data_IF_833972603262
#
_entry.id   IF_833972603262
#
_cell.length_a   1.000
_cell.length_b   1.000
_cell.length_c   1.000
_cell.angle_alpha   90.00
_cell.angle_beta   90.00
_cell.angle_gamma   90.00
#
_symmetry.space_group_name_H-M   'P 1'
#
loop_
_entity.id
_entity.type
_entity.pdbx_description
1 polymer ?
#
# COMPACT_ATOMS: atom_id res chain seq x y z
N UNK A 1 -39.57 -4.95 25.44
CA UNK A 1 -39.25 -6.36 25.96
C UNK A 1 -38.11 -6.71 25.52
N UNK A 2 -36.94 -7.20 26.11
CA UNK A 2 -35.61 -6.91 26.12
C UNK A 2 -34.85 -8.44 25.79
N UNK A 3 -34.66 -9.04 24.77
CA UNK A 3 -34.21 -10.02 24.27
C UNK A 3 -33.11 -9.94 23.41
N UNK A 4 -31.40 -10.27 24.72
CA UNK A 4 -30.71 -9.72 24.40
C UNK A 4 -29.66 -10.52 23.06
N UNK A 5 -29.31 -10.47 21.87
CA UNK A 5 -29.07 -10.92 20.58
C UNK A 5 -27.46 -11.66 20.79
N UNK A 6 -27.14 -12.55 22.17
CA UNK A 6 -25.99 -13.39 22.04
C UNK A 6 -25.91 -14.36 22.79
N UNK A 7 -27.25 -15.31 21.83
CA UNK A 7 -27.06 -16.94 22.42
C UNK A 7 -27.85 -17.56 21.56
N UNK A 8 -26.92 -17.08 19.77
CA UNK A 8 -27.31 -17.97 19.22
C UNK A 8 -25.30 -18.51 18.09
N UNK A 9 -25.01 -18.80 18.97
CA UNK A 9 -23.59 -19.42 18.30
C UNK A 9 -23.54 -21.15 17.48
N UNK A 10 -23.61 -21.12 15.99
CA UNK A 10 -22.24 -22.19 15.89
C UNK A 10 -22.07 -21.30 14.09
N UNK A 11 -20.67 -21.27 14.02
CA UNK A 11 -20.18 -21.22 12.86
C UNK A 11 -20.08 -23.08 11.85
N UNK A 12 -20.32 -22.63 11.05
CA UNK A 12 -20.21 -23.81 9.47
C UNK A 12 -19.07 -23.29 8.80
N UNK A 13 -18.49 -23.93 8.83
CA UNK A 13 -16.80 -23.54 7.57
C UNK A 13 -17.86 -24.48 6.72
N UNK A 14 -17.75 -23.13 5.51
CA UNK A 14 -17.39 -24.40 4.04
C UNK A 14 -17.05 -23.60 3.02
N UNK A 15 -15.74 -23.77 2.71
CA UNK A 15 -14.40 -23.25 1.96
C UNK A 15 -14.77 -22.93 0.60
N UNK A 16 -13.94 -22.38 -0.62
CA UNK A 16 -14.11 -22.25 -1.66
C UNK A 16 -14.55 -21.49 -2.90
N UNK A 17 -13.97 -20.19 -3.13
CA UNK A 17 -12.91 -20.16 -3.75
C UNK A 17 -12.58 -18.45 -4.35
N UNK A 18 -11.68 -17.91 -3.17
CA UNK A 18 -11.53 -17.24 -3.10
C UNK A 18 -10.27 -17.02 -4.69
N UNK A 19 -11.09 -16.54 -5.96
CA UNK A 19 -10.09 -16.25 -7.12
C UNK A 19 -9.02 -14.90 -6.97
N UNK A 20 -7.78 -15.15 -7.18
CA UNK A 20 -6.90 -13.55 -7.39
C UNK A 20 -7.01 -13.70 -7.89
N UNK A 21 -8.09 -12.46 -8.41
CA UNK A 21 -7.74 -11.42 -9.39
C UNK A 21 -6.52 -10.48 -9.45
N UNK A 22 -5.69 -11.21 -9.76
CA UNK A 22 -4.28 -10.96 -10.36
C UNK A 22 -3.77 -9.50 -10.64
N UNK A 23 -3.98 -8.74 -9.38
CA UNK A 23 -3.30 -7.00 -9.82
C UNK A 23 -1.83 -7.09 -10.60
N UNK A 24 -1.69 -7.04 -11.04
CA UNK A 24 -0.35 -6.56 -11.93
C UNK A 24 0.65 -5.26 -11.39
N UNK A 25 1.20 -5.71 -10.30
CA UNK A 25 1.78 -4.47 -9.66
C UNK A 25 3.24 -4.74 -10.44
N UNK A 26 3.51 -3.46 -11.84
CA UNK A 26 4.68 -3.53 -12.23
C UNK A 26 5.39 -2.43 -11.13
N UNK A 27 5.83 -3.31 -10.53
CA UNK A 27 7.08 -2.60 -9.36
C UNK A 27 8.28 -2.43 -10.27
N UNK A 28 8.69 -1.70 -11.44
CA UNK A 28 9.51 -0.69 -12.07
C UNK A 28 10.80 -0.08 -10.89
N UNK A 29 12.06 -0.50 -11.33
CA UNK A 29 12.97 -0.43 -10.58
C UNK A 29 12.97 1.15 -10.39
N UNK A 30 13.41 1.90 -8.96
CA UNK A 30 13.19 3.52 -8.91
C UNK A 30 14.84 3.45 -8.53
N UNK A 31 15.93 3.38 -8.54
CA UNK A 31 16.75 4.19 -8.49
C UNK A 31 17.37 5.27 -8.98
N UNK A 32 17.33 6.14 -7.76
CA UNK A 32 17.93 7.84 -8.56
C UNK A 32 17.22 9.07 -8.02
N UNK A 33 17.84 9.64 -7.01
CA UNK A 33 17.84 10.74 -6.66
C UNK A 33 16.52 11.88 -6.94
N UNK A 34 15.87 12.12 -6.11
CA UNK A 34 14.52 13.11 -6.71
C UNK A 34 14.42 14.42 -6.70
N UNK A 35 14.71 14.84 -7.68
CA UNK A 35 14.23 16.61 -7.91
C UNK A 35 13.14 17.09 -7.92
N UNK A 36 12.84 17.81 -8.17
CA UNK A 36 11.13 18.92 -7.77
C UNK A 36 10.73 18.51 -9.21
N UNK A 37 10.94 18.24 -10.58
CA UNK A 37 10.23 17.48 -11.59
C UNK A 37 9.81 15.96 -11.70
N UNK A 38 10.24 15.43 -10.32
CA UNK A 38 9.59 14.13 -10.03
C UNK A 38 8.68 14.53 -9.54
N UNK A 39 7.86 15.21 -8.62
CA UNK A 39 6.74 15.58 -8.06
C UNK A 39 6.02 15.84 -8.44
N UNK A 40 5.52 16.96 -9.79
CA UNK A 40 4.92 17.20 -10.72
C UNK A 40 4.32 15.88 -11.45
N UNK A 41 5.29 15.12 -11.90
CA UNK A 41 5.15 13.79 -12.75
C UNK A 41 4.34 12.66 -11.86
N UNK A 42 5.10 12.81 -10.52
CA UNK A 42 4.55 11.86 -9.20
C UNK A 42 3.04 12.06 -9.26
N UNK A 43 2.51 13.22 -9.36
CA UNK A 43 0.95 13.75 -8.91
C UNK A 43 0.29 13.61 -9.99
N UNK A 44 0.78 13.57 -11.34
CA UNK A 44 -0.10 13.32 -11.95
C UNK A 44 -0.61 11.81 -12.67
N UNK A 45 0.96 10.80 -12.13
CA UNK A 45 0.48 9.33 -12.25
C UNK A 45 -0.67 8.79 -10.69
N UNK A 46 -0.55 9.88 -10.10
CA UNK A 46 -1.58 9.68 -8.89
C UNK A 46 -3.06 10.05 -8.94
N UNK A 47 -3.17 10.60 -9.90
CA UNK A 47 -4.20 11.68 -10.61
C UNK A 47 -4.63 10.31 -11.50
N UNK A 48 -3.82 9.84 -12.18
CA UNK A 48 -4.24 8.95 -13.25
C UNK A 48 -4.54 7.37 -12.72
N UNK A 49 -4.21 7.51 -11.91
CA UNK A 49 -4.40 6.34 -10.92
C UNK A 49 -5.85 6.14 -10.36
N UNK A 50 -6.64 7.22 -9.59
CA UNK A 50 -7.58 7.10 -8.77
C UNK A 50 -8.75 7.72 -9.93
N UNK A 51 -8.06 8.32 -11.02
CA UNK A 51 -9.32 8.19 -12.59
C UNK A 51 -9.74 7.13 -12.71
N UNK A 52 -8.44 6.17 -12.92
CA UNK A 52 -8.67 4.70 -13.14
C UNK A 52 -9.78 3.93 -11.76
N UNK A 53 -9.26 3.84 -11.04
CA UNK A 53 -9.63 3.34 -9.93
C UNK A 53 -11.50 4.22 -9.69
N UNK A 54 -11.31 4.71 -10.20
CA UNK A 54 -13.22 5.56 -9.98
C UNK A 54 -13.80 4.91 -11.29
N UNK A 55 -13.20 5.04 -12.51
CA UNK A 55 -13.72 4.09 -13.57
C UNK A 55 -13.83 2.76 -13.43
N UNK A 56 -13.15 2.22 -12.82
CA UNK A 56 -13.48 0.74 -12.62
C UNK A 56 -14.43 0.21 -11.23
N UNK A 57 -14.53 1.65 -10.53
CA UNK A 57 -15.69 1.54 -9.77
C UNK A 57 -17.01 1.77 -9.98
N UNK A 58 -17.08 2.06 -11.39
CA UNK A 58 -18.54 2.58 -12.13
C UNK A 58 -18.87 4.07 -11.55
N UNK A 59 -17.89 4.69 -11.25
CA UNK A 59 -18.73 5.81 -10.48
C UNK A 59 -19.27 7.13 -12.09
N UNK A 60 -19.73 7.73 -11.65
CA UNK A 60 -20.51 8.87 -12.31
C UNK A 60 -19.02 10.24 -11.96
N UNK A 61 -18.81 11.09 -13.39
CA UNK A 61 -18.16 12.39 -12.97
C UNK A 61 -18.61 13.15 -11.50
N UNK A 62 -19.75 13.55 -11.49
CA UNK A 62 -20.52 13.98 -10.20
C UNK A 62 -19.71 13.19 -9.21
N UNK A 63 -20.16 12.22 -8.52
CA UNK A 63 -19.61 11.33 -7.80
C UNK A 63 -18.07 11.14 -7.97
N UNK A 64 -17.29 11.54 -8.13
CA UNK A 64 -15.92 11.36 -8.74
C UNK A 64 -14.96 12.49 -8.49
N UNK A 65 -16.04 13.97 -8.71
CA UNK A 65 -15.78 14.96 -8.09
C UNK A 65 -16.38 15.60 -6.66
N UNK A 66 -17.17 14.67 -6.49
CA UNK A 66 -17.60 14.98 -4.59
C UNK A 66 -16.58 14.48 -3.95
N UNK A 67 -15.84 13.02 -4.65
CA UNK A 67 -15.23 12.22 -3.62
C UNK A 67 -13.25 13.03 -3.67
N UNK A 68 -13.20 13.49 -4.59
CA UNK A 68 -12.26 14.54 -4.89
C UNK A 68 -12.18 15.84 -3.79
N UNK A 69 -13.00 16.59 -3.79
CA UNK A 69 -13.27 17.61 -3.06
C UNK A 69 -13.25 16.82 -1.74
N UNK A 70 -14.07 16.38 -0.89
CA UNK A 70 -13.93 15.37 0.50
C UNK A 70 -12.27 15.26 1.13
N UNK A 71 -11.80 14.60 -0.25
CA UNK A 71 -10.13 13.73 -0.33
C UNK A 71 -9.88 14.79 0.02
N UNK A 72 -9.32 15.99 -0.81
CA UNK A 72 -8.89 17.42 -0.38
C UNK A 72 -9.14 18.33 1.04
N UNK A 73 -10.15 18.06 1.28
CA UNK A 73 -11.01 18.76 2.35
C UNK A 73 -10.45 18.01 3.51
N UNK A 74 -10.38 16.90 3.52
CA UNK A 74 -9.53 15.96 4.84
C UNK A 74 -8.22 16.40 4.82
N UNK A 75 -7.24 15.80 3.71
CA UNK A 75 -6.16 16.33 3.59
C UNK A 75 -5.53 17.18 4.05
N UNK A 76 -6.33 18.72 3.70
CA UNK A 76 -6.13 19.61 4.46
C UNK A 76 -6.55 19.85 6.15
N UNK A 77 -7.71 18.79 6.61
CA UNK A 77 -7.68 19.01 7.65
C UNK A 77 -6.57 18.14 8.76
N UNK A 78 -6.18 17.15 7.88
CA UNK A 78 -4.91 16.52 8.40
C UNK A 78 -3.47 16.71 8.40
N UNK A 79 -3.28 17.70 7.40
CA UNK A 79 -1.71 18.72 7.67
C UNK A 79 -2.22 19.76 8.13
N UNK A 80 -3.00 20.08 8.94
CA UNK A 80 -3.16 21.19 9.40
C UNK A 80 -3.29 20.12 10.96
N UNK A 81 -3.38 19.52 11.62
CA UNK A 81 -3.53 18.57 12.50
C UNK A 81 -2.11 18.42 12.71
N UNK A 82 -1.49 17.51 11.72
CA UNK A 82 0.05 17.05 11.74
C UNK A 82 1.17 18.38 11.82
N UNK A 83 0.68 19.88 11.30
CA UNK A 83 1.50 20.52 12.04
C UNK A 83 1.29 21.40 13.00
N UNK A 84 0.04 20.87 13.92
CA UNK A 84 -0.44 21.56 15.13
C UNK A 84 0.48 20.24 15.91
N UNK A 85 0.56 19.31 15.42
CA UNK A 85 1.03 18.08 16.59
C UNK A 85 2.92 18.12 16.23
N UNK A 86 3.65 18.55 15.31
CA UNK A 86 4.81 19.01 15.04
C UNK A 86 5.09 19.85 16.20
N UNK A 87 4.49 21.02 16.22
CA UNK A 87 4.47 22.06 16.82
C UNK A 87 4.57 21.85 18.43
N UNK A 88 3.64 21.38 18.71
CA UNK A 88 3.81 20.39 20.01
C UNK A 88 5.06 19.64 20.69
N UNK A 89 5.44 19.15 19.40
CA UNK A 89 6.40 17.98 19.52
C UNK A 89 7.76 19.35 19.95
N UNK A 90 8.04 20.47 19.38
CA UNK A 90 8.61 20.84 19.75
C UNK A 90 8.94 21.80 20.69
N UNK A 91 7.54 22.15 21.45
CA UNK A 91 7.82 22.47 22.15
C UNK A 91 8.11 21.50 23.85
N UNK A 92 8.29 20.31 23.56
CA UNK A 92 8.76 19.35 24.63
C UNK A 92 10.24 18.74 24.40
N UNK A 93 10.50 18.58 22.96
CA UNK A 93 11.50 17.73 22.35
C UNK A 93 12.42 19.27 22.04
N UNK A 94 13.72 19.19 22.10
CA UNK A 94 14.82 19.80 21.14
C UNK A 94 15.05 19.42 19.58
N UNK A 95 15.55 19.94 19.25
CA UNK A 95 16.06 18.98 17.96
C UNK A 95 16.71 17.85 18.33
N UNK A 96 17.52 18.42 18.67
CA UNK A 96 18.92 16.93 18.65
C UNK A 96 17.75 15.98 19.35
N UNK A 97 16.86 15.70 20.55
CA UNK A 97 16.27 15.10 20.76
C UNK A 97 15.29 14.25 19.37
N UNK A 98 14.79 15.04 19.15
CA UNK A 98 13.57 14.92 17.75
C UNK A 98 14.07 14.17 16.96
N UNK A 99 15.19 14.35 16.37
CA UNK A 99 16.36 13.86 15.27
C UNK A 99 16.76 12.46 16.60
N UNK A 100 17.16 12.29 17.33
CA UNK A 100 17.56 10.98 18.29
C UNK A 100 16.61 10.57 18.28
N UNK A 101 15.08 10.33 18.71
CA UNK A 101 14.05 9.79 18.53
C UNK A 101 13.30 9.36 17.28
N UNK A 102 13.52 9.82 16.06
CA UNK A 102 13.05 9.84 14.29
C UNK A 102 14.68 8.80 14.17
N UNK A 103 15.93 8.21 15.01
CA UNK A 103 16.86 7.62 14.28
C UNK A 103 16.12 6.45 14.75
N UNK A 104 15.99 5.82 16.15
CA UNK A 104 15.60 5.34 16.99
C UNK A 104 14.64 4.76 16.47
N UNK A 105 13.46 5.19 15.94
CA UNK A 105 12.26 4.63 15.58
C UNK A 105 12.59 4.08 14.22
N UNK A 106 13.45 4.77 13.66
CA UNK A 106 13.82 4.04 11.92
C UNK A 106 14.82 2.64 12.58
N UNK A 107 15.85 3.21 13.32
CA UNK A 107 15.86 1.99 13.40
C UNK A 107 15.44 0.36 13.84
N UNK A 108 14.49 0.60 14.70
CA UNK A 108 13.71 -0.29 15.23
C UNK A 108 12.67 -0.77 13.82
N UNK A 109 12.16 -0.05 13.21
CA UNK A 109 11.51 -0.39 12.19
C UNK A 109 12.26 -1.40 11.03
N UNK A 110 13.43 -1.11 10.74
CA UNK A 110 14.31 -1.66 10.14
C UNK A 110 14.58 -2.60 10.29
N UNK A 111 15.10 -2.81 12.01
CA UNK A 111 15.23 -4.20 12.73
C UNK A 111 13.67 -5.08 12.18
N UNK A 112 12.89 -4.63 12.42
CA UNK A 112 11.21 -5.34 12.30
C UNK A 112 11.17 -5.58 11.32
N UNK A 113 11.25 -5.25 9.75
CA UNK A 113 11.51 -4.90 8.13
C UNK A 113 12.88 -6.34 8.16
N UNK A 114 13.97 -5.64 8.74
CA UNK A 114 15.03 -6.92 8.64
C UNK A 114 15.38 -8.22 8.80
N UNK A 115 14.32 -8.41 10.09
CA UNK A 115 14.18 -9.85 10.17
C UNK A 115 12.81 -10.49 9.75
N UNK A 116 12.01 -10.00 8.95
CA UNK A 116 11.12 -10.37 7.79
C UNK A 116 11.74 -10.70 6.49
N UNK A 117 12.91 -10.55 6.29
CA UNK A 117 13.61 -11.14 5.20
C UNK A 117 14.38 -12.05 5.23
N UNK A 118 13.67 -13.00 5.73
CA UNK A 118 13.98 -14.68 5.38
C UNK A 118 13.42 -15.45 3.88
N UNK A 119 14.12 -15.76 2.78
CA UNK A 119 13.44 -16.50 2.06
C UNK A 119 11.95 -16.79 1.14
N UNK A 120 11.58 -15.94 0.54
CA UNK A 120 10.80 -16.29 -0.69
C UNK A 120 11.41 -17.54 -1.88
N UNK A 121 12.11 -18.55 -1.12
CA UNK A 121 12.70 -19.39 -2.03
C UNK A 121 12.14 -19.43 -3.59
N UNK A 122 12.67 -18.99 -4.61
CA UNK A 122 12.21 -19.04 -5.76
C UNK A 122 13.24 -20.53 -6.10
N UNK A 123 12.98 -21.53 -6.06
CA UNK A 123 13.71 -22.74 -6.42
C UNK A 123 14.40 -22.65 -8.18
N UNK A 124 15.51 -22.66 -8.38
CA UNK A 124 15.35 -23.58 -10.14
C UNK A 124 14.38 -24.13 -10.74
N UNK A 125 13.51 -23.68 -11.09
CA UNK A 125 12.66 -24.54 -11.97
C UNK A 125 13.31 -24.91 -13.21
N UNK A 126 13.68 -26.65 -13.08
CA UNK A 126 14.72 -27.46 -13.72
C UNK A 126 14.05 -27.54 -15.26
N UNK A 127 15.00 -26.90 -15.93
CA UNK A 127 14.99 -27.14 -17.91
C UNK A 127 14.54 -28.23 -17.85
N UNK A 128 13.33 -28.84 -18.45
CA UNK A 128 12.45 -30.00 -19.17
C UNK A 128 13.20 -29.46 -20.50
N UNK A 129 14.22 -30.42 -20.66
CA UNK A 129 13.98 -30.85 -22.31
C UNK A 129 13.00 -31.83 -22.88
N UNK A 130 12.39 -31.24 -23.39
CA UNK A 130 11.45 -32.24 -24.39
C UNK A 130 12.35 -32.28 -25.45
N UNK A 131 13.47 -33.51 -25.16
CA UNK A 131 14.06 -34.15 -26.69
C UNK A 131 13.17 -35.29 -26.71
N UNK A 132 11.78 -35.44 -27.29
CA UNK A 132 11.42 -36.65 -27.99
C UNK A 132 11.72 -36.76 -29.56
N UNK A 133 12.93 -37.01 -29.90
CA UNK A 133 13.88 -37.54 -30.71
C UNK A 133 12.74 -38.94 -31.39
N UNK A 134 12.93 -38.79 -32.89
CA UNK A 134 12.57 -40.06 -33.01
C UNK A 134 11.60 -40.05 -34.03
N UNK A 135 11.69 -40.30 -35.83
CA UNK A 135 12.44 -40.83 -36.49
C UNK A 135 11.77 -40.98 -38.06
N UNK A 136 12.51 -41.26 -38.78
CA UNK A 136 12.38 -41.92 -40.58
C UNK A 136 10.74 -40.67 -40.98
N UNK A 137 10.90 -40.44 -42.29
CA UNK A 137 11.97 -40.39 -43.61
C UNK A 137 11.81 -39.58 -44.34
#
# INVERSE_FOLDING_TARGET
MKMSLRQMFAPALLAIALTPLAVVAQADQHEGRHSGADREAFSQRMEERRHEVYDRAGLNEEQQTALNELNAEHFQAMQALRKEHQDKVADILSEEERESLKNAMKEMRDEHHGDGRGHGRHGPRDQHEDAAKTASE
#
